data_IF_969601290114
#
_entry.id   IF_969601290114
#
_cell.length_a   1.000
_cell.length_b   1.000
_cell.length_c   1.000
_cell.angle_alpha   90.00
_cell.angle_beta   90.00
_cell.angle_gamma   90.00
#
_symmetry.space_group_name_H-M   'P 1'
#
loop_
_entity.id
_entity.type
_entity.pdbx_description
1 polymer ?
#
# COMPACT_ATOMS: atom_id res chain seq x y z
N UNK A 1 20.77 -22.25 -8.33
CA UNK A 1 19.75 -22.85 -7.77
C UNK A 1 18.89 -21.77 -6.83
N UNK A 2 17.81 -21.16 -7.31
CA UNK A 2 17.16 -20.13 -6.56
C UNK A 2 16.08 -21.25 -5.69
N UNK A 3 16.06 -20.84 -3.98
CA UNK A 3 15.39 -21.93 -3.77
C UNK A 3 13.86 -20.82 -4.18
N UNK A 4 12.77 -21.76 -3.98
CA UNK A 4 11.20 -21.03 -4.47
C UNK A 4 10.94 -20.60 -2.72
N UNK A 5 11.11 -19.30 -2.78
CA UNK A 5 9.87 -18.95 -2.16
C UNK A 5 8.64 -19.73 -1.72
N UNK A 6 8.56 -21.03 -1.06
CA UNK A 6 7.24 -21.56 -1.03
C UNK A 6 6.36 -20.78 -0.14
N UNK A 7 5.64 -20.52 -0.59
CA UNK A 7 4.41 -20.22 0.05
C UNK A 7 3.44 -20.84 0.62
N UNK A 8 3.84 -21.60 1.55
CA UNK A 8 2.91 -22.32 2.56
C UNK A 8 1.99 -22.51 2.67
N UNK A 9 0.93 -22.53 1.83
CA UNK A 9 -0.31 -22.51 1.55
C UNK A 9 -1.38 -23.26 3.01
N UNK A 10 -1.49 -22.45 4.13
CA UNK A 10 -2.18 -23.36 4.78
C UNK A 10 -3.68 -23.71 4.60
N UNK A 11 -3.78 -24.70 4.64
CA UNK A 11 -4.70 -25.51 4.56
C UNK A 11 -6.54 -25.43 4.84
N UNK A 12 -7.45 -25.34 4.52
CA UNK A 12 -8.70 -25.53 5.39
C UNK A 12 -8.49 -26.15 6.89
N UNK A 13 -7.87 -27.55 6.65
CA UNK A 13 -8.09 -27.93 8.05
C UNK A 13 -7.07 -27.89 9.19
N UNK A 14 -6.17 -27.08 8.54
CA UNK A 14 -4.77 -26.10 9.55
C UNK A 14 -5.47 -24.82 9.99
N UNK A 15 -6.38 -24.02 9.11
CA UNK A 15 -6.79 -22.62 9.45
C UNK A 15 -7.83 -22.94 10.51
N UNK A 16 -8.75 -23.94 10.57
CA UNK A 16 -10.04 -24.79 11.34
C UNK A 16 -9.24 -25.23 12.61
N UNK A 17 -8.17 -25.47 12.79
CA UNK A 17 -7.87 -25.83 13.89
C UNK A 17 -6.45 -24.82 14.68
N UNK A 18 -6.64 -23.38 13.59
CA UNK A 18 -5.91 -22.09 14.47
C UNK A 18 -6.96 -21.39 15.61
N UNK A 19 -6.20 -21.09 16.93
CA UNK A 19 -7.34 -20.41 17.67
C UNK A 19 -7.49 -19.04 17.35
N UNK A 20 -8.76 -18.69 18.09
CA UNK A 20 -9.70 -17.60 17.97
C UNK A 20 -8.48 -16.24 17.51
N UNK A 21 -6.99 -16.19 18.57
CA UNK A 21 -6.28 -15.26 18.54
C UNK A 21 -5.89 -15.01 17.13
N UNK A 22 -5.91 -16.26 16.15
CA UNK A 22 -4.78 -15.94 15.07
C UNK A 22 -5.58 -15.39 13.90
N UNK A 23 -6.94 -14.63 13.87
CA UNK A 23 -7.76 -14.14 13.29
C UNK A 23 -7.93 -12.57 13.66
N UNK A 24 -7.66 -11.80 12.41
CA UNK A 24 -7.42 -10.44 12.57
C UNK A 24 -8.63 -9.86 13.04
N UNK A 25 -10.28 -10.40 12.97
CA UNK A 25 -11.84 -10.36 13.26
C UNK A 25 -12.38 -11.61 13.19
N UNK A 26 -13.03 -11.42 14.15
CA UNK A 26 -14.15 -12.76 14.37
C UNK A 26 -15.32 -11.77 14.47
N UNK A 27 -16.79 -12.40 14.01
CA UNK A 27 -17.88 -11.76 14.07
C UNK A 27 -18.87 -11.92 15.47
N UNK A 28 -19.25 -11.17 15.58
CA UNK A 28 -19.34 -11.86 17.56
C UNK A 28 -20.87 -12.53 17.09
N UNK A 29 -21.24 -13.24 16.37
CA UNK A 29 -22.52 -14.34 16.43
C UNK A 29 -21.52 -15.40 16.59
N UNK A 30 -20.15 -15.57 16.27
CA UNK A 30 -18.92 -16.63 16.83
C UNK A 30 -18.98 -16.94 18.21
N UNK A 31 -18.29 -15.46 18.39
CA UNK A 31 -18.10 -15.33 20.17
C UNK A 31 -19.39 -15.47 20.68
N UNK A 32 -20.04 -14.83 20.07
CA UNK A 32 -21.56 -15.04 21.31
C UNK A 32 -22.34 -16.91 21.49
N UNK A 33 -21.40 -18.02 20.63
CA UNK A 33 -22.21 -19.25 20.62
C UNK A 33 -23.18 -19.09 19.53
N UNK A 34 -24.00 -18.16 18.81
CA UNK A 34 -24.78 -18.07 18.06
C UNK A 34 -24.66 -19.05 16.60
N UNK A 35 -23.28 -18.61 16.30
CA UNK A 35 -22.74 -19.76 15.03
C UNK A 35 -21.82 -20.13 15.49
N UNK A 36 -21.45 -21.71 14.92
CA UNK A 36 -20.34 -22.47 14.96
C UNK A 36 -19.62 -22.43 13.84
N UNK A 37 -20.10 -22.01 12.80
CA UNK A 37 -19.39 -21.64 11.37
C UNK A 37 -18.45 -20.65 11.59
N UNK A 38 -17.00 -21.51 11.29
CA UNK A 38 -15.55 -21.17 11.74
C UNK A 38 -14.89 -20.28 10.48
N UNK A 39 -16.14 -20.18 9.59
CA UNK A 39 -15.91 -18.64 8.50
C UNK A 39 -16.11 -17.86 8.96
N UNK A 40 -16.92 -17.43 9.94
CA UNK A 40 -17.02 -16.04 10.78
C UNK A 40 -15.87 -15.73 11.70
N UNK A 41 -14.49 -16.11 11.19
CA UNK A 41 -13.48 -15.99 11.66
C UNK A 41 -12.22 -15.44 10.29
N UNK A 42 -11.66 -14.05 10.49
CA UNK A 42 -11.35 -13.79 9.17
C UNK A 42 -9.97 -13.40 9.25
N UNK A 43 -9.14 -13.87 7.80
CA UNK A 43 -7.99 -13.17 7.82
C UNK A 43 -7.04 -13.85 8.77
N UNK A 44 -6.91 -15.48 9.02
CA UNK A 44 -6.01 -15.92 9.71
C UNK A 44 -4.63 -15.14 9.38
N UNK A 45 -3.01 -15.16 10.15
CA UNK A 45 -1.82 -14.73 9.97
C UNK A 45 -1.48 -14.77 11.44
N UNK A 46 -1.78 -15.13 12.35
CA UNK A 46 -0.61 -16.01 13.37
C UNK A 46 -0.99 -17.41 12.91
N UNK A 47 0.36 -18.46 13.85
CA UNK A 47 0.63 -19.77 13.75
C UNK A 47 -0.30 -20.26 15.08
N UNK A 48 -0.27 -21.25 14.90
CA UNK A 48 -1.38 -22.45 16.53
C UNK A 48 -0.51 -21.62 17.82
N UNK A 49 0.52 -21.39 17.97
CA UNK A 49 0.57 -20.85 19.64
C UNK A 49 0.86 -19.49 19.89
N UNK A 50 -0.37 -19.05 18.90
CA UNK A 50 -0.50 -17.59 19.78
C UNK A 50 -1.93 -17.65 20.64
N UNK A 51 -1.33 -17.22 21.77
CA UNK A 51 -2.67 -16.74 22.87
C UNK A 51 -3.58 -15.64 22.76
N UNK A 52 -2.31 -14.76 22.48
CA UNK A 52 -2.58 -12.82 23.23
C UNK A 52 -2.64 -12.53 21.14
N UNK A 53 -4.25 -12.36 20.80
CA UNK A 53 -4.15 -11.97 19.50
C UNK A 53 -2.86 -10.59 18.96
N UNK A 54 -2.42 -10.15 20.03
CA UNK A 54 -1.68 -8.76 19.67
C UNK A 54 0.55 -9.18 19.57
N UNK A 55 0.30 -10.72 19.93
CA UNK A 55 1.68 -11.26 19.95
C UNK A 55 2.30 -11.38 18.53
N UNK A 56 3.34 -10.22 18.15
CA UNK A 56 4.19 -10.26 16.89
C UNK A 56 4.87 -11.25 16.83
N UNK A 57 5.23 -11.83 17.49
CA UNK A 57 6.11 -13.46 17.78
C UNK A 57 5.56 -14.61 16.88
N UNK A 58 4.14 -14.58 16.95
CA UNK A 58 3.63 -15.64 16.61
C UNK A 58 3.00 -15.59 15.14
N UNK A 59 2.99 -14.15 14.23
CA UNK A 59 2.99 -13.28 13.09
C UNK A 59 3.73 -14.53 11.85
N UNK A 60 2.86 -14.85 10.73
CA UNK A 60 3.16 -15.11 9.67
C UNK A 60 3.40 -14.22 8.69
N UNK A 61 4.43 -13.69 8.42
CA UNK A 61 4.35 -12.38 7.38
C UNK A 61 3.84 -12.69 6.20
N UNK A 62 3.98 -13.86 5.27
CA UNK A 62 3.28 -13.88 4.20
C UNK A 62 1.79 -13.85 4.26
N UNK A 63 1.25 -14.33 5.42
CA UNK A 63 0.05 -14.31 5.63
C UNK A 63 -0.87 -13.52 6.62
N UNK A 64 0.33 -12.65 6.57
CA UNK A 64 -0.37 -10.65 7.47
C UNK A 64 -0.14 -9.92 5.93
N UNK A 65 0.91 -10.03 5.27
CA UNK A 65 0.62 -9.44 3.96
C UNK A 65 -0.74 -9.64 2.94
N UNK A 66 -0.65 -11.13 2.70
CA UNK A 66 -2.38 -11.20 2.31
C UNK A 66 -3.49 -10.76 2.82
N UNK A 67 -3.54 -10.64 4.37
CA UNK A 67 -4.39 -10.90 4.93
C UNK A 67 -5.11 -9.08 4.55
N UNK A 68 -3.79 -7.91 4.67
CA UNK A 68 -4.19 -6.44 4.33
C UNK A 68 -4.32 -6.51 3.18
N UNK A 69 -3.42 -7.19 2.12
CA UNK A 69 -3.78 -6.92 0.83
C UNK A 69 -6.01 -7.15 0.42
N UNK A 70 -6.36 -7.73 1.21
CA UNK A 70 -7.56 -8.66 0.94
C UNK A 70 -8.12 -7.77 1.65
N UNK A 71 -8.17 -7.41 2.77
CA UNK A 71 -9.18 -6.78 3.81
C UNK A 71 -10.29 -5.85 3.87
N UNK A 72 -10.12 -5.28 2.65
CA UNK A 72 -11.41 -4.13 2.26
C UNK A 72 -11.79 -5.43 1.68
N UNK A 73 -11.48 -6.13 1.05
CA UNK A 73 -12.68 -7.39 0.18
C UNK A 73 -13.19 -8.30 1.21
N UNK A 74 -13.09 -8.25 2.07
CA UNK A 74 -13.80 -9.31 3.63
C UNK A 74 -15.42 -8.96 3.16
N UNK A 75 -16.08 -9.82 3.69
CA UNK A 75 -17.77 -9.57 4.23
C UNK A 75 -18.08 -10.85 5.08
N UNK A 76 -19.08 -10.26 5.72
CA UNK A 76 -19.48 -10.97 6.78
C UNK A 76 -20.04 -12.07 6.68
N UNK A 77 -20.11 -13.12 6.95
CA UNK A 77 -20.95 -14.45 6.66
C UNK A 77 -22.85 -14.55 7.73
N UNK A 78 -22.41 -14.03 8.52
CA UNK A 78 -23.87 -13.20 9.64
C UNK A 78 -23.97 -11.78 9.72
N UNK A 79 -25.36 -11.95 10.11
CA UNK A 79 -26.14 -10.27 10.17
C UNK A 79 -25.06 -9.61 11.84
N UNK A 80 -24.52 -10.30 11.95
CA UNK A 80 -23.97 -9.30 13.56
C UNK A 80 -22.83 -8.63 13.50
N UNK A 81 -22.45 -8.28 12.55
CA UNK A 81 -21.53 -6.73 11.77
C UNK A 81 -21.11 -6.70 10.66
N UNK A 82 -21.52 -5.33 10.19
CA UNK A 82 -21.84 -4.80 9.26
C UNK A 82 -20.27 -5.23 8.35
N UNK A 83 -20.17 -5.21 6.92
CA UNK A 83 -19.22 -5.13 6.32
C UNK A 83 -18.14 -4.08 6.36
N UNK A 84 -18.38 -3.14 6.91
CA UNK A 84 -17.71 -1.76 7.11
C UNK A 84 -17.32 -1.84 8.24
N UNK A 85 -17.47 -2.10 9.46
CA UNK A 85 -17.06 -2.67 11.00
C UNK A 85 -16.10 -3.44 10.85
N UNK A 86 -16.52 -4.83 10.36
CA UNK A 86 -15.86 -6.09 10.15
C UNK A 86 -14.38 -5.28 9.28
N UNK A 87 -14.50 -4.72 8.05
CA UNK A 87 -13.36 -4.49 7.53
C UNK A 87 -12.34 -3.14 8.68
N UNK A 88 -12.88 -2.57 8.82
CA UNK A 88 -12.47 -1.51 10.18
C UNK A 88 -11.78 -1.95 11.13
N UNK A 89 -11.91 -3.58 11.80
CA UNK A 89 -11.75 -3.97 13.05
C UNK A 89 -10.37 -4.30 12.49
N UNK A 90 -10.50 -5.27 11.16
CA UNK A 90 -9.64 -6.20 10.60
C UNK A 90 -7.80 -5.08 10.03
N UNK A 91 -8.41 -4.19 9.46
CA UNK A 91 -7.73 -3.52 9.36
C UNK A 91 -6.57 -2.68 10.49
N UNK A 92 -7.69 -2.19 11.52
CA UNK A 92 -6.98 -1.27 12.79
C UNK A 92 -5.77 -2.51 13.10
N UNK A 93 -6.29 -4.44 13.75
CA UNK A 93 -5.42 -5.30 13.28
C UNK A 93 -4.14 -5.46 13.19
N UNK A 94 -4.33 -5.33 11.61
CA UNK A 94 -3.30 -5.89 10.78
C UNK A 94 -2.22 -4.83 10.44
N UNK A 95 -2.67 -3.48 10.61
CA UNK A 95 -1.96 -2.38 10.31
C UNK A 95 -0.73 -2.56 11.81
N UNK A 96 -1.63 -2.44 13.16
CA UNK A 96 -0.64 -2.60 14.07
C UNK A 96 0.43 -3.09 14.53
N UNK A 97 0.06 -4.98 13.84
CA UNK A 97 1.31 -5.90 13.08
C UNK A 97 2.24 -5.05 12.34
N UNK A 98 1.71 -5.08 11.75
CA UNK A 98 2.75 -4.16 10.29
C UNK A 98 3.54 -3.13 10.79
N UNK A 99 3.11 -2.59 11.45
CA UNK A 99 3.49 -1.10 12.16
C UNK A 99 4.70 -1.59 12.91
N UNK A 100 4.38 -2.82 13.76
CA UNK A 100 5.48 -3.35 14.87
C UNK A 100 6.48 -4.16 14.46
N UNK A 101 6.34 -4.69 13.27
CA UNK A 101 7.16 -5.81 12.54
C UNK A 101 7.86 -5.30 11.52
N UNK A 102 7.86 -3.54 11.23
CA UNK A 102 8.38 -3.15 10.07
C UNK A 102 8.27 -3.30 8.55
N UNK A 103 6.86 -4.13 8.70
CA UNK A 103 5.87 -4.92 7.59
C UNK A 103 5.22 -3.71 7.07
N UNK A 104 5.74 -3.22 5.83
CA UNK A 104 5.49 -1.50 5.58
C UNK A 104 5.73 -0.81 6.21
N UNK A 105 6.99 -0.71 6.76
CA UNK A 105 7.71 0.31 7.31
C UNK A 105 8.26 0.99 5.83
N UNK A 106 7.92 2.38 5.70
CA UNK A 106 7.91 2.79 4.44
C UNK A 106 9.62 3.16 4.02
N UNK A 107 10.34 2.43 3.70
CA UNK A 107 11.82 3.22 3.33
C UNK A 107 11.10 4.86 2.28
N UNK A 108 10.83 6.10 2.99
CA UNK A 108 10.58 7.34 2.76
C UNK A 108 11.68 7.52 1.96
N UNK A 109 11.10 7.38 0.70
CA UNK A 109 11.78 7.68 -0.52
C UNK A 109 11.13 9.16 -1.05
N UNK A 110 11.96 9.78 -0.05
CA UNK A 110 11.51 11.29 -0.37
C UNK A 110 12.54 11.66 -1.91
N UNK A 111 11.50 11.92 -3.14
CA UNK A 111 12.25 12.94 -4.15
C UNK A 111 11.28 13.81 -4.26
N UNK A 112 11.99 15.18 -4.02
CA UNK A 112 11.19 16.28 -4.05
C UNK A 112 10.77 16.09 -5.39
N UNK A 113 9.87 16.17 -5.87
CA UNK A 113 9.90 15.72 -7.09
C UNK A 113 9.00 17.44 -8.33
N UNK A 114 9.52 18.09 -8.64
CA UNK A 114 8.81 19.28 -9.16
C UNK A 114 7.40 18.65 -10.33
N UNK A 115 6.75 19.48 -10.17
CA UNK A 115 5.67 19.87 -10.87
C UNK A 115 6.28 20.43 -12.42
N UNK A 116 6.22 19.69 -13.79
CA UNK A 116 7.08 20.67 -14.77
C UNK A 116 5.90 21.08 -15.37
N UNK A 117 4.49 20.50 -15.34
CA UNK A 117 3.29 21.52 -16.04
C UNK A 117 2.69 21.52 -15.59
N UNK A 118 1.31 22.35 -15.32
CA UNK A 118 0.13 22.70 -15.10
C UNK A 118 -0.93 23.31 -15.95
N UNK A 119 -2.67 22.74 -16.30
CA UNK A 119 -3.72 23.37 -16.79
C UNK A 119 -4.01 23.61 -15.77
N UNK A 120 -4.32 25.31 -15.85
CA UNK A 120 -4.46 26.06 -14.71
C UNK A 120 -5.65 26.27 -14.53
N UNK A 121 -6.80 26.08 -16.00
CA UNK A 121 -8.29 25.85 -15.72
C UNK A 121 -8.40 24.81 -15.32
N UNK A 122 -7.77 23.55 -15.63
CA UNK A 122 -8.21 22.36 -15.17
C UNK A 122 -8.28 22.34 -13.73
N UNK A 123 -6.80 22.86 -13.25
CA UNK A 123 -6.55 22.31 -11.49
C UNK A 123 -5.51 20.65 -11.95
N UNK A 124 -5.09 20.94 -13.11
CA UNK A 124 -4.46 18.98 -13.22
C UNK A 124 -2.40 19.85 -12.95
N UNK A 125 -2.08 18.74 -12.34
CA UNK A 125 -0.42 19.36 -12.52
C UNK A 125 0.29 18.03 -12.71
N UNK A 126 1.10 18.27 -13.54
CA UNK A 126 2.15 16.85 -14.08
C UNK A 126 3.37 16.76 -13.25
N UNK A 127 3.86 15.85 -12.77
CA UNK A 127 5.04 15.32 -12.29
C UNK A 127 5.26 13.90 -12.42
N UNK A 128 6.75 13.78 -12.45
CA UNK A 128 7.14 12.36 -12.64
C UNK A 128 7.06 12.04 -10.94
N UNK A 129 6.72 10.66 -10.72
CA UNK A 129 6.91 10.23 -9.39
C UNK A 129 8.33 9.53 -9.18
N UNK A 130 8.35 8.82 -10.62
CA UNK A 130 9.97 8.28 -10.29
C UNK A 130 10.71 8.43 -11.74
N UNK A 131 11.78 8.62 -11.46
CA UNK A 131 12.95 9.02 -12.80
C UNK A 131 14.10 7.79 -12.78
N UNK A 132 14.42 7.10 -13.93
CA UNK A 132 15.32 5.95 -14.33
C UNK A 132 16.79 6.43 -13.93
N UNK A 133 17.21 5.82 -13.15
CA UNK A 133 18.86 5.58 -12.58
C UNK A 133 19.37 7.07 -11.89
N UNK A 134 18.52 7.65 -11.32
CA UNK A 134 18.47 8.58 -10.68
C UNK A 134 18.85 8.39 -8.75
N UNK A 135 19.54 8.92 -8.29
CA UNK A 135 19.76 8.72 -6.85
C UNK A 135 18.45 9.78 -6.31
N UNK A 136 17.79 9.16 -5.89
CA UNK A 136 16.94 9.75 -4.64
C UNK A 136 17.35 10.22 -3.58
N UNK A 137 17.17 11.37 -1.99
CA UNK A 137 18.01 11.64 -1.17
C UNK A 137 18.49 10.60 -0.01
N UNK A 138 18.01 9.27 -0.26
CA UNK A 138 18.68 8.40 0.23
C UNK A 138 19.28 7.53 -0.08
N UNK A 139 19.49 8.42 -1.41
CA UNK A 139 20.99 7.37 -2.34
C UNK A 139 20.50 5.94 -3.18
N UNK A 140 19.26 5.84 -3.20
CA UNK A 140 18.76 4.94 -3.86
C UNK A 140 18.08 4.95 -5.47
N UNK A 141 18.28 4.25 -6.57
CA UNK A 141 17.60 4.64 -7.75
C UNK A 141 17.03 3.40 -8.22
N UNK A 142 16.32 3.35 -8.99
CA UNK A 142 15.75 2.22 -10.17
C UNK A 142 15.65 2.32 -11.20
N UNK A 143 15.61 0.97 -12.18
CA UNK A 143 16.03 1.47 -13.63
C UNK A 143 14.48 1.57 -14.03
N UNK A 144 14.66 2.14 -15.41
CA UNK A 144 13.31 2.20 -15.70
C UNK A 144 12.02 1.09 -15.99
N UNK A 145 12.49 0.16 -15.85
CA UNK A 145 11.50 -1.33 -15.94
C UNK A 145 11.32 -1.45 -14.50
N UNK A 146 11.87 -1.33 -13.42
CA UNK A 146 11.57 -1.15 -12.18
C UNK A 146 10.42 -0.60 -11.79
N UNK A 147 10.68 1.13 -12.44
CA UNK A 147 9.67 1.93 -12.40
C UNK A 147 8.23 1.70 -13.12
N UNK A 148 8.64 1.39 -14.28
CA UNK A 148 7.45 0.66 -14.96
C UNK A 148 6.42 -0.11 -14.20
N UNK A 149 7.25 -1.44 -13.51
CA UNK A 149 6.30 -2.27 -12.96
C UNK A 149 5.74 -1.43 -11.26
N UNK A 150 6.60 -0.94 -10.97
CA UNK A 150 5.68 0.45 -9.89
C UNK A 150 4.65 0.74 -10.26
N UNK A 151 4.70 1.73 -11.51
CA UNK A 151 3.45 2.51 -12.33
C UNK A 151 2.34 1.71 -12.63
N UNK A 152 2.80 0.39 -13.13
CA UNK A 152 1.52 -0.57 -13.44
C UNK A 152 0.57 -0.99 -11.99
N UNK A 153 1.60 -1.53 -10.88
CA UNK A 153 0.77 -2.20 -9.72
C UNK A 153 0.41 -0.99 -9.17
N UNK A 154 0.69 0.46 -8.96
CA UNK A 154 -0.34 1.66 -8.36
C UNK A 154 -1.43 1.54 -9.39
N UNK A 155 -1.66 1.47 -10.39
CA UNK A 155 -2.79 1.17 -11.29
C UNK A 155 -3.55 0.27 -10.75
N UNK A 156 -3.15 -0.91 -10.95
CA UNK A 156 -3.64 -2.32 -10.67
C UNK A 156 -4.64 -2.05 -9.42
N UNK A 157 -3.90 -1.73 -8.18
CA UNK A 157 -4.16 -1.31 -6.86
C UNK A 157 -5.35 -0.63 -6.39
N UNK A 158 -5.60 0.75 -7.81
CA UNK A 158 -7.06 1.25 -7.64
C UNK A 158 -6.29 2.62 -6.79
N UNK A 159 -5.07 3.33 -6.92
CA UNK A 159 -4.58 4.23 -5.69
C UNK A 159 -5.02 5.02 -6.15
N UNK A 160 -5.86 5.50 -7.33
CA UNK A 160 -6.35 6.79 -8.12
C UNK A 160 -6.58 8.14 -7.14
N UNK A 161 -6.97 7.18 -5.86
CA UNK A 161 -8.04 8.46 -5.14
C UNK A 161 -6.86 8.95 -3.63
N UNK A 162 -5.77 8.27 -3.56
CA UNK A 162 -4.56 7.97 -2.17
C UNK A 162 -3.52 9.35 -2.65
N UNK A 163 -3.96 10.28 -3.10
CA UNK A 163 -3.24 11.44 -2.75
C UNK A 163 -3.80 12.18 -2.05
N UNK A 164 -2.89 12.02 -0.87
CA UNK A 164 -2.66 13.16 0.43
C UNK A 164 -1.76 14.33 0.52
N UNK A 165 -1.91 14.77 1.80
CA UNK A 165 -0.61 16.23 1.51
C UNK A 165 -0.05 15.76 2.90
N UNK A 166 1.36 15.99 2.50
CA UNK A 166 2.59 15.57 3.57
C UNK A 166 2.59 14.34 4.29
N UNK A 167 1.94 13.61 3.80
CA UNK A 167 2.01 11.69 4.65
C UNK A 167 0.80 12.31 5.74
N UNK A 168 -0.02 13.23 5.72
CA UNK A 168 -0.95 13.05 6.83
C UNK A 168 -2.17 12.01 6.55
N UNK A 169 -2.15 11.19 5.86
CA UNK A 169 -3.10 10.04 5.66
C UNK A 169 -4.32 10.43 5.12
N UNK A 170 -4.87 11.94 5.11
CA UNK A 170 -6.09 12.33 4.56
C UNK A 170 -6.63 12.18 3.23
N UNK A 171 -6.69 10.95 2.59
CA UNK A 171 -7.09 10.83 1.37
C UNK A 171 -7.86 12.02 1.00
N UNK A 172 -8.33 12.48 -0.37
CA UNK A 172 -8.92 13.23 -1.36
C UNK A 172 -8.46 14.62 -1.86
N UNK A 173 -6.55 14.81 -1.73
CA UNK A 173 -6.05 15.77 -2.33
C UNK A 173 -6.51 16.33 -3.51
N UNK A 174 -6.50 15.18 -4.08
CA UNK A 174 -6.07 15.20 -5.63
C UNK A 174 -6.48 13.78 -6.28
N UNK A 175 -6.83 13.72 -7.55
CA UNK A 175 -7.43 12.19 -8.14
C UNK A 175 -6.49 12.74 -9.22
N UNK A 176 -5.91 11.52 -9.45
CA UNK A 176 -5.25 10.56 -10.86
C UNK A 176 -6.14 10.93 -11.71
N UNK A 177 -5.36 11.35 -12.96
CA UNK A 177 -6.29 11.41 -14.06
C UNK A 177 -5.71 10.83 -15.20
N UNK A 178 -4.32 10.94 -14.99
CA UNK A 178 -3.45 10.33 -15.92
C UNK A 178 -2.10 9.50 -15.49
N UNK A 179 -1.74 8.67 -15.88
CA UNK A 179 -0.47 7.48 -15.28
C UNK A 179 0.18 7.32 -16.31
N UNK A 180 1.50 7.53 -16.43
CA UNK A 180 2.44 6.92 -18.13
C UNK A 180 3.66 6.74 -17.75
N UNK A 181 4.25 6.10 -18.51
CA UNK A 181 5.82 6.57 -18.72
C UNK A 181 6.26 7.13 -20.23
N UNK A 182 7.15 7.78 -19.45
CA UNK A 182 7.31 9.25 -20.57
C UNK A 182 8.55 8.28 -21.54
N UNK A 183 8.02 8.89 -23.07
CA UNK A 183 8.66 8.09 -23.87
C UNK A 183 9.73 8.50 -24.15
N UNK A 184 10.64 7.89 -24.99
CA UNK A 184 12.02 8.59 -25.97
C UNK A 184 11.77 10.01 -26.17
N UNK A 185 12.26 11.15 -26.49
CA UNK A 185 11.96 12.16 -27.19
C UNK A 185 10.72 13.21 -26.59
N UNK A 186 9.79 12.66 -25.42
CA UNK A 186 9.28 13.48 -24.45
C UNK A 186 9.79 14.93 -24.12
N UNK A 187 9.15 15.84 -24.62
CA UNK A 187 9.92 17.07 -24.40
C UNK A 187 9.71 17.86 -23.07
N UNK A 188 9.09 17.08 -22.24
CA UNK A 188 8.64 17.35 -21.15
C UNK A 188 9.16 16.74 -19.82
N UNK A 189 9.59 15.54 -19.87
CA UNK A 189 9.90 14.59 -19.03
C UNK A 189 10.54 13.36 -19.17
N UNK A 190 11.23 13.16 -18.32
CA UNK A 190 12.67 12.35 -18.36
C UNK A 190 11.87 10.62 -18.92
N UNK A 191 12.45 10.13 -20.43
CA UNK A 191 12.67 8.98 -20.61
C UNK A 191 12.56 7.54 -19.86
N UNK A 192 11.41 7.19 -19.52
CA UNK A 192 11.26 5.92 -18.82
C UNK A 192 10.56 6.80 -17.44
N UNK A 193 10.72 7.16 -17.50
CA UNK A 193 9.87 8.35 -15.99
C UNK A 193 8.51 8.38 -15.78
N UNK A 194 8.26 7.57 -15.09
CA UNK A 194 6.66 7.28 -13.88
C UNK A 194 6.30 8.38 -13.89
N UNK A 195 5.36 8.60 -14.58
CA UNK A 195 4.39 10.51 -14.83
C UNK A 195 3.29 10.61 -14.20
N UNK A 196 2.72 10.94 -13.56
CA UNK A 196 1.44 11.25 -13.39
C UNK A 196 0.67 12.55 -13.41
N UNK A 197 -0.42 12.82 -14.36
CA UNK A 197 -1.13 13.93 -14.21
C UNK A 197 -2.66 13.94 -13.14
N UNK A 198 -2.58 14.81 -12.17
CA UNK A 198 -3.39 14.86 -10.87
C UNK A 198 -4.19 16.04 -10.70
N UNK A 199 -5.50 15.73 -10.94
CA UNK A 199 -6.86 17.20 -10.74
C UNK A 199 -6.65 17.25 -9.09
N UNK A 200 -6.10 18.13 -8.71
CA UNK A 200 -6.24 18.70 -7.76
C UNK A 200 -7.80 19.21 -7.10
N UNK A 201 -8.28 18.65 -6.46
CA UNK A 201 -9.72 18.64 -5.99
C UNK A 201 -9.86 20.40 -5.07
N UNK A 202 -8.99 20.17 -3.38
CA UNK A 202 -9.39 21.13 -2.88
C UNK A 202 -8.44 22.50 -2.80
N UNK A 203 -9.30 23.84 -2.56
CA UNK A 203 -9.06 24.96 -3.22
C UNK A 203 -7.15 25.16 -2.29
N UNK A 204 -7.19 25.02 -1.56
CA UNK A 204 -6.07 25.26 -0.51
C UNK A 204 -4.85 24.50 -0.99
N UNK A 205 -5.09 23.83 -1.36
CA UNK A 205 -3.71 22.82 -1.78
C UNK A 205 -3.42 23.13 -3.61
N UNK A 206 -4.74 23.69 -4.02
CA UNK A 206 -4.19 24.35 -5.10
C UNK A 206 -3.80 25.41 -4.88
N UNK A 207 -3.72 26.38 -4.20
CA UNK A 207 -3.80 27.98 -3.89
C UNK A 207 -1.98 27.12 -3.15
N UNK A 208 -1.96 26.37 -2.40
CA UNK A 208 -0.47 26.05 -2.08
C UNK A 208 0.63 25.97 -3.32
N UNK A 209 0.27 25.06 -4.21
CA UNK A 209 0.48 24.67 -5.14
C UNK A 209 1.02 26.26 -6.43
N UNK A 210 0.17 27.25 -6.29
CA UNK A 210 0.34 28.09 -7.18
C UNK A 210 1.08 29.67 -6.69
N UNK A 211 1.51 29.04 -4.92
CA UNK A 211 2.27 29.98 -4.36
C UNK A 211 3.76 29.23 -4.40
N UNK A 212 4.02 28.07 -4.67
CA UNK A 212 4.82 27.61 -5.03
C UNK A 212 5.43 26.47 -3.61
N UNK A 213 4.38 26.40 -2.81
CA UNK A 213 4.88 25.56 -1.18
C UNK A 213 4.70 24.03 -1.64
N UNK A 214 3.52 24.11 -2.35
CA UNK A 214 3.80 22.41 -2.96
C UNK A 214 4.37 22.41 -4.59
N UNK A 215 5.72 21.96 -4.31
CA UNK A 215 6.35 21.90 -5.87
C UNK A 215 6.26 20.87 -6.57
N UNK A 216 6.08 19.45 -5.59
CA UNK A 216 5.26 18.30 -6.66
C UNK A 216 5.44 17.19 -5.85
N UNK A 217 5.92 15.86 -6.38
CA UNK A 217 5.10 14.24 -5.46
C UNK A 217 6.24 14.19 -4.77
N UNK A 218 5.80 13.39 -2.88
CA UNK A 218 6.54 12.61 -2.66
C UNK A 218 5.60 11.30 -2.90
N UNK A 219 6.64 10.25 -3.02
CA UNK A 219 6.10 8.53 -3.28
C UNK A 219 6.16 8.21 -2.12
N UNK A 220 5.25 7.37 -1.58
CA UNK A 220 5.18 6.54 -0.71
C UNK A 220 4.97 4.94 -1.05
N UNK A 221 6.12 4.22 -1.00
CA UNK A 221 5.61 3.05 -1.01
C UNK A 221 6.34 1.84 -0.32
N UNK A 222 6.52 0.36 -0.71
CA UNK A 222 7.18 -0.62 -0.17
C UNK A 222 8.07 -1.81 -0.99
N UNK A 223 9.44 -1.21 -0.90
CA UNK A 223 10.63 -1.63 -1.58
C UNK A 223 10.96 -2.90 -1.21
N UNK A 224 11.64 -3.73 -1.96
CA UNK A 224 12.97 -4.62 -1.22
C UNK A 224 14.24 -3.97 -2.13
N UNK A 225 15.05 -3.94 -0.96
CA UNK A 225 16.43 -3.37 -1.58
C UNK A 225 17.58 -4.25 -2.48
N UNK A 226 17.71 -4.18 -3.35
CA UNK A 226 18.60 -5.01 -3.85
C UNK A 226 20.27 -4.41 -3.25
N UNK A 227 20.82 -4.85 -2.74
CA UNK A 227 21.98 -4.64 -2.43
C UNK A 227 23.20 -4.54 -3.47
N UNK A 228 23.14 -3.01 -3.37
CA UNK A 228 24.73 -2.71 -4.94
C UNK A 228 26.09 -3.93 -4.38
N UNK A 229 26.36 -4.84 -5.70
CA UNK A 229 27.48 -5.69 -5.29
C UNK A 229 28.85 -4.76 -5.44
N UNK A 230 29.31 -5.05 -4.91
CA UNK A 230 29.93 -3.69 -4.43
C UNK A 230 31.65 -4.64 -5.11
N UNK A 231 31.51 -3.16 -5.47
CA UNK A 231 32.46 -3.63 -6.84
C UNK A 231 33.65 -3.78 -6.45
N UNK A 232 34.89 -4.25 -6.64
CA UNK A 232 35.82 -4.24 -6.42
C UNK A 232 36.46 -3.46 -6.46
#
# INVERSE_FOLDING_TARGET
>A
MLEEITKAQWTTAFINSLPDAAFAVIEPAYTKGTTQDKRARHLPHHNKSVTDPNDDSTVDLPHLRNALARANQVQPITDSITAEELRKKALAHLQAHAKRLGIGEVSEVKKEVAFKKADFHKRIVYGEVYVPNEKDTQGQWASAEEIEKMAHRFMENLRLTQIDKQHDWEPDEGVVVESFIARPGDPDFTPGAWVLATKILKEETWQAILKGEITGYSMAGVSELIPEKGGE
#
